data_IF_300975276964
#
_entry.id   IF_300975276964
#
_cell.length_a   1.000
_cell.length_b   1.000
_cell.length_c   1.000
_cell.angle_alpha   90.00
_cell.angle_beta   90.00
_cell.angle_gamma   90.00
#
_symmetry.space_group_name_H-M   'P 1'
#
loop_
_entity.id
_entity.type
_entity.pdbx_description
1 polymer ?
#
# COMPACT_ATOMS: atom_id res chain seq x y z
N UNK A 1 -8.08 19.34 -25.78
CA UNK A 1 -7.07 19.00 -24.94
C UNK A 1 -7.09 19.30 -23.44
N UNK A 2 -8.08 19.78 -22.90
CA UNK A 2 -7.90 19.49 -21.05
C UNK A 2 -7.54 18.26 -20.64
N UNK A 3 -8.61 17.06 -21.68
CA UNK A 3 -8.46 15.64 -20.97
C UNK A 3 -7.05 15.05 -20.99
N UNK A 4 -6.23 15.65 -22.09
CA UNK A 4 -5.29 14.68 -22.15
C UNK A 4 -4.06 15.58 -21.53
N UNK A 5 -4.28 17.40 -20.83
CA UNK A 5 -3.23 17.54 -19.57
C UNK A 5 -3.41 17.02 -18.50
N UNK A 6 -4.90 16.61 -18.55
CA UNK A 6 -4.70 15.98 -16.95
C UNK A 6 -5.28 14.89 -16.40
N UNK A 7 -4.46 13.77 -17.97
CA UNK A 7 -3.97 12.53 -17.30
C UNK A 7 -2.38 12.91 -17.32
N UNK A 8 -1.47 13.51 -17.78
CA UNK A 8 0.14 13.79 -17.39
C UNK A 8 -0.11 13.52 -16.28
N UNK A 9 -0.80 14.72 -15.56
CA UNK A 9 -0.97 14.66 -13.94
C UNK A 9 -1.35 13.08 -13.11
N UNK A 10 -2.11 12.59 -13.33
CA UNK A 10 -2.69 11.69 -13.09
C UNK A 10 -1.84 10.31 -13.10
N UNK A 11 -1.27 10.09 -13.94
CA UNK A 11 0.03 9.51 -14.31
C UNK A 11 1.33 9.66 -13.14
N UNK A 12 1.53 10.97 -12.94
CA UNK A 12 3.05 12.04 -12.26
C UNK A 12 2.20 12.15 -10.86
N UNK A 13 1.02 11.80 -10.47
CA UNK A 13 1.02 12.18 -9.11
C UNK A 13 0.81 11.06 -8.60
N UNK A 14 0.44 9.58 -9.16
CA UNK A 14 1.00 8.55 -8.48
C UNK A 14 2.12 8.09 -8.54
N UNK A 15 3.36 8.73 -9.30
CA UNK A 15 4.43 8.89 -9.09
C UNK A 15 4.95 9.56 -7.90
N UNK A 16 4.43 10.61 -7.34
CA UNK A 16 4.03 11.31 -6.27
C UNK A 16 3.83 10.81 -5.01
N UNK A 17 2.92 9.62 -5.12
CA UNK A 17 2.81 9.29 -3.61
C UNK A 17 3.77 8.35 -3.48
N UNK A 18 5.18 7.68 -4.11
CA UNK A 18 6.44 7.10 -3.67
C UNK A 18 7.67 8.05 -3.43
N UNK A 19 7.58 9.66 -2.89
CA UNK A 19 8.72 10.37 -3.31
C UNK A 19 8.61 11.48 -2.07
N UNK A 20 8.29 11.27 -1.51
CA UNK A 20 8.52 12.36 -0.21
C UNK A 20 8.76 11.96 0.86
N UNK A 21 10.04 12.53 1.64
CA UNK A 21 10.76 12.78 2.30
C UNK A 21 12.12 12.21 2.64
N UNK A 22 13.53 13.05 2.96
CA UNK A 22 14.97 12.72 3.14
C UNK A 22 14.85 12.93 5.11
N UNK A 23 15.48 11.80 5.72
CA UNK A 23 16.04 12.17 7.02
C UNK A 23 16.87 10.98 7.39
N UNK A 24 17.68 11.45 8.48
CA UNK A 24 19.14 10.63 8.80
C UNK A 24 18.34 10.29 10.23
N UNK A 25 19.90 9.05 10.60
CA UNK A 25 19.44 8.42 11.93
C UNK A 25 20.32 9.01 13.02
N UNK A 26 19.83 8.81 14.44
CA UNK A 26 20.49 8.01 15.31
C UNK A 26 20.29 6.89 16.46
N UNK A 27 20.99 6.48 16.81
CA UNK A 27 21.09 5.24 17.44
C UNK A 27 21.07 5.60 19.16
N UNK A 28 19.95 4.96 19.72
CA UNK A 28 20.68 4.83 21.51
C UNK A 28 19.81 3.74 22.17
N UNK A 29 21.06 3.21 22.91
CA UNK A 29 20.62 1.91 24.05
C UNK A 29 20.53 2.38 25.27
N UNK A 30 19.97 1.55 25.86
CA UNK A 30 19.60 1.52 27.31
C UNK A 30 19.10 0.57 28.19
N UNK A 31 20.13 0.67 28.60
CA UNK A 31 19.78 -1.40 29.96
C UNK A 31 18.90 -0.63 30.79
N UNK A 32 18.13 -1.74 31.76
CA UNK A 32 17.53 -1.36 33.49
C UNK A 32 17.67 -2.85 33.92
N UNK A 33 18.15 -2.45 35.49
CA UNK A 33 18.33 -3.95 36.10
C UNK A 33 16.91 -4.30 36.97
N UNK A 34 16.69 -5.42 36.86
CA UNK A 34 15.37 -6.24 37.72
C UNK A 34 15.95 -6.33 39.53
N UNK A 35 14.95 -5.88 40.16
CA UNK A 35 14.98 -6.29 41.89
C UNK A 35 13.32 -7.03 41.99
N UNK A 36 13.88 -7.89 43.12
CA UNK A 36 13.04 -9.49 43.36
C UNK A 36 12.75 -9.01 44.06
N UNK A 37 11.06 -8.63 43.90
CA UNK A 37 10.31 -9.75 45.91
C UNK A 37 8.55 -9.32 45.17
N UNK A 38 7.62 -10.46 44.97
CA UNK A 38 6.54 -10.82 45.31
C UNK A 38 6.33 -11.81 44.38
N UNK A 39 6.60 -13.33 45.10
CA UNK A 39 6.39 -14.64 43.89
C UNK A 39 4.75 -15.03 44.29
N UNK A 40 3.90 -14.67 44.79
CA UNK A 40 2.68 -15.08 44.75
C UNK A 40 1.60 -14.03 43.57
N UNK A 41 2.14 -12.63 43.75
CA UNK A 41 1.02 -12.11 42.69
C UNK A 41 1.81 -11.91 41.71
N UNK A 42 2.95 -12.28 41.22
CA UNK A 42 3.20 -12.95 39.76
C UNK A 42 2.94 -13.77 39.26
N UNK A 43 2.45 -14.84 39.57
CA UNK A 43 1.76 -16.26 38.82
C UNK A 43 0.59 -15.58 38.21
N UNK A 44 -0.51 -14.90 39.06
CA UNK A 44 -1.73 -14.42 38.38
C UNK A 44 -1.51 -13.64 37.40
N UNK A 45 -0.75 -12.81 37.87
CA UNK A 45 0.37 -11.25 36.63
C UNK A 45 0.41 -12.47 35.54
N UNK A 46 1.49 -13.61 35.22
CA UNK A 46 1.50 -14.06 34.04
C UNK A 46 0.71 -15.03 33.59
N UNK A 47 -0.05 -15.82 34.16
CA UNK A 47 -0.96 -16.58 33.50
C UNK A 47 -1.99 -15.85 32.90
N UNK A 48 -2.58 -14.23 33.51
CA UNK A 48 -3.55 -13.30 32.66
C UNK A 48 -2.31 -12.76 31.35
N UNK A 49 -1.22 -12.51 31.39
CA UNK A 49 -0.54 -11.82 30.58
C UNK A 49 -0.25 -12.37 29.50
N UNK A 50 -0.10 -14.22 29.76
CA UNK A 50 -0.20 -15.66 28.84
C UNK A 50 -1.46 -15.43 28.10
N UNK A 51 -2.45 -15.15 28.69
CA UNK A 51 -3.77 -15.88 27.98
C UNK A 51 -4.08 -14.35 27.25
N UNK A 52 -3.88 -13.07 27.58
CA UNK A 52 -4.12 -12.25 26.74
C UNK A 52 -3.14 -12.37 25.65
N UNK A 53 -1.98 -12.44 25.48
CA UNK A 53 -1.01 -12.61 24.49
C UNK A 53 -1.50 -14.02 23.82
N UNK A 54 -1.96 -14.94 24.08
CA UNK A 54 -2.55 -16.03 23.45
C UNK A 54 -3.88 -15.45 22.16
N UNK A 55 -5.09 -14.65 23.02
CA UNK A 55 -6.09 -14.18 22.42
C UNK A 55 -5.70 -13.26 21.09
N UNK A 56 -4.26 -12.37 21.53
CA UNK A 56 -3.90 -11.41 20.73
C UNK A 56 -3.28 -12.11 19.72
N UNK A 57 -2.49 -13.58 19.37
CA UNK A 57 -2.10 -14.13 18.44
C UNK A 57 -3.33 -15.01 17.77
N UNK A 58 -4.48 -15.06 18.44
CA UNK A 58 -5.35 -16.10 17.88
C UNK A 58 -6.25 -15.18 17.16
N UNK A 59 -5.87 -13.59 17.48
CA UNK A 59 -7.09 -12.53 16.75
C UNK A 59 -6.58 -12.42 15.16
N UNK A 60 -4.89 -12.34 15.78
CA UNK A 60 -3.86 -11.60 14.41
C UNK A 60 -4.26 -13.32 13.62
N UNK A 61 -3.57 -14.22 13.93
CA UNK A 61 -4.04 -15.06 12.97
C UNK A 61 -5.33 -15.24 12.09
N UNK A 62 -6.46 -15.27 12.79
CA UNK A 62 -7.78 -14.57 11.95
C UNK A 62 -7.68 -13.69 10.99
N UNK A 63 -7.21 -12.54 10.91
CA UNK A 63 -6.46 -11.55 10.32
C UNK A 63 -5.78 -12.16 8.87
N UNK A 64 -4.95 -12.74 9.08
CA UNK A 64 -4.01 -13.31 8.58
C UNK A 64 -4.73 -14.44 7.57
N UNK A 65 -5.44 -15.05 8.17
CA UNK A 65 -6.25 -16.49 7.48
C UNK A 65 -6.82 -15.59 6.42
N UNK A 66 -8.01 -14.50 6.86
CA UNK A 66 -8.01 -13.93 5.40
C UNK A 66 -7.57 -13.56 4.21
N UNK A 67 -6.28 -13.81 3.76
CA UNK A 67 -5.69 -13.61 2.91
C UNK A 67 -6.50 -14.71 1.35
N UNK A 68 -6.39 -13.88 0.60
CA UNK A 68 -6.80 -14.51 -0.64
C UNK A 68 -5.77 -15.32 -1.23
N UNK A 69 -5.98 -16.73 -2.14
CA UNK A 69 -5.06 -17.66 -2.18
C UNK A 69 -4.58 -17.40 -3.50
N UNK A 70 -5.20 -17.00 -4.48
CA UNK A 70 -5.66 -17.05 -6.05
C UNK A 70 -4.33 -16.23 -6.36
N UNK A 71 -3.30 -16.39 -7.36
CA UNK A 71 -2.32 -15.82 -8.01
C UNK A 71 -2.35 -14.76 -8.61
N UNK A 72 -4.11 -14.63 -9.36
CA UNK A 72 -4.15 -13.86 -10.25
C UNK A 72 -4.95 -12.84 -9.66
N UNK A 73 -5.33 -11.57 -9.85
CA UNK A 73 -6.12 -10.97 -9.45
C UNK A 73 -6.34 -9.86 -10.97
N UNK A 74 -7.45 -9.96 -11.64
CA UNK A 74 -7.68 -8.91 -12.54
C UNK A 74 -9.44 -8.41 -13.20
N UNK A 75 -9.67 -7.31 -12.92
CA UNK A 75 -10.86 -6.81 -13.20
C UNK A 75 -10.71 -5.40 -14.01
N UNK A 76 -11.50 -4.91 -14.78
CA UNK A 76 -12.07 -3.93 -15.03
C UNK A 76 -12.48 -2.99 -13.68
N UNK A 77 -11.87 -1.74 -14.08
CA UNK A 77 -12.39 -0.94 -12.86
C UNK A 77 -12.83 0.60 -13.53
N UNK A 78 -13.61 1.72 -12.69
CA UNK A 78 -13.35 2.92 -12.88
C UNK A 78 -12.41 3.30 -11.68
N UNK A 79 -11.26 3.96 -12.49
CA UNK A 79 -9.61 4.73 -11.54
C UNK A 79 -10.07 6.11 -11.47
N UNK A 80 -10.09 6.61 -10.21
CA UNK A 80 -10.82 8.05 -10.05
C UNK A 80 -9.19 8.57 -9.11
N UNK A 81 -8.29 9.54 -9.91
CA UNK A 81 -7.34 10.40 -8.96
C UNK A 81 -7.87 11.73 -8.48
N UNK A 82 -7.79 12.28 -7.35
CA UNK A 82 -7.88 13.75 -7.07
C UNK A 82 -6.68 14.14 -6.87
N UNK A 83 -5.50 15.01 -7.34
CA UNK A 83 -4.48 15.50 -6.47
C UNK A 83 -3.83 16.89 -7.65
N UNK A 84 -3.51 17.69 -6.64
CA UNK A 84 -3.35 19.25 -7.12
C UNK A 84 -4.27 19.94 -7.52
N UNK A 85 -5.31 19.57 -7.03
CA UNK A 85 -6.60 20.65 -7.59
C UNK A 85 -7.50 20.15 -8.63
N UNK A 86 -6.77 18.20 -9.06
CA UNK A 86 -7.36 18.18 -9.98
C UNK A 86 -7.99 16.66 -10.05
N UNK A 87 -9.08 16.48 -10.42
CA UNK A 87 -10.37 15.22 -10.34
C UNK A 87 -10.18 14.23 -11.55
N UNK A 88 -9.73 13.42 -11.79
CA UNK A 88 -9.77 12.55 -13.26
C UNK A 88 -10.27 11.13 -12.92
N UNK A 89 -10.90 11.06 -13.90
CA UNK A 89 -12.26 9.84 -13.65
C UNK A 89 -11.67 9.41 -15.18
N UNK A 90 -11.31 7.89 -15.22
CA UNK A 90 -11.20 7.20 -16.59
C UNK A 90 -11.22 6.00 -16.01
N UNK A 91 -11.97 4.86 -17.16
CA UNK A 91 -12.49 3.21 -17.44
C UNK A 91 -10.69 2.81 -17.17
N UNK A 92 -10.37 1.92 -16.38
CA UNK A 92 -9.22 1.21 -16.33
C UNK A 92 -9.28 -0.52 -16.22
N UNK A 93 -8.20 -1.22 -16.35
CA UNK A 93 -7.70 -2.22 -15.59
C UNK A 93 -7.02 -2.45 -14.65
N UNK A 94 -7.25 -3.02 -13.49
CA UNK A 94 -6.15 -3.61 -12.58
C UNK A 94 -6.05 -5.02 -13.15
N UNK A 95 -4.67 -5.32 -13.21
CA UNK A 95 -4.38 -7.24 -13.40
C UNK A 95 -3.12 -7.02 -12.09
N UNK A 96 -3.16 -7.70 -11.81
CA UNK A 96 -2.31 -8.42 -10.55
C UNK A 96 -1.91 -9.96 -10.67
N UNK A 97 -0.19 -10.30 -10.33
CA UNK A 97 -0.02 -11.47 -10.44
C UNK A 97 1.19 -11.58 -8.94
N UNK A 98 0.44 -11.95 -8.19
CA UNK A 98 1.29 -12.30 -7.01
C UNK A 98 2.88 -12.63 -7.29
N UNK A 99 3.49 -12.11 -6.39
CA UNK A 99 5.03 -11.89 -6.52
C UNK A 99 5.65 -12.05 -7.69
N UNK A 100 4.74 -11.12 -8.41
CA UNK A 100 5.37 -10.95 -10.18
C UNK A 100 5.36 -9.47 -10.49
N UNK A 101 3.93 -8.81 -10.70
CA UNK A 101 3.41 -7.81 -11.01
C UNK A 101 2.28 -7.14 -10.82
N UNK A 102 2.25 -6.19 -10.36
CA UNK A 102 0.90 -5.07 -10.03
C UNK A 102 0.69 -4.29 -11.45
N UNK A 103 -0.11 -4.09 -12.25
CA UNK A 103 -0.24 -3.64 -13.35
C UNK A 103 -2.04 -2.72 -12.96
N UNK A 104 -1.69 -1.73 -13.70
CA UNK A 104 -2.57 -0.22 -13.83
C UNK A 104 -2.86 0.11 -14.98
N UNK A 105 -3.76 -0.76 -15.75
CA UNK A 105 -3.72 0.34 -17.30
C UNK A 105 -4.77 0.93 -17.35
N UNK A 106 -5.00 2.80 -17.80
CA UNK A 106 -5.78 3.27 -18.47
C UNK A 106 -5.89 3.56 -19.53
N UNK A 107 -7.76 3.92 -20.04
CA UNK A 107 -8.21 4.08 -20.96
C UNK A 107 -8.80 5.68 -21.21
N UNK A 108 -8.35 5.59 -22.36
CA UNK A 108 -9.83 6.79 -22.72
C UNK A 108 -11.41 6.26 -22.84
N UNK A 109 -12.07 6.81 -22.83
CA UNK A 109 -13.39 6.66 -22.87
C UNK A 109 -13.97 6.74 -23.58
N UNK A 110 -14.77 5.68 -24.19
CA UNK A 110 -15.14 5.64 -25.27
C UNK A 110 -14.64 4.68 -26.55
N UNK A 111 -13.05 5.02 -26.02
CA UNK A 111 -11.95 4.49 -27.70
C UNK A 111 -11.46 3.12 -26.93
N UNK A 112 -11.92 2.88 -26.12
CA UNK A 112 -11.01 1.48 -25.18
C UNK A 112 -9.44 2.04 -25.40
N UNK A 113 -8.67 2.66 -25.96
CA UNK A 113 -7.25 2.86 -26.38
C UNK A 113 -6.92 2.85 -24.79
N UNK A 114 -5.64 2.57 -24.95
CA UNK A 114 -4.79 2.59 -23.60
C UNK A 114 -4.19 3.98 -23.90
N UNK A 115 -3.81 4.92 -22.77
CA UNK A 115 -3.10 5.78 -22.65
C UNK A 115 -2.12 6.20 -21.59
N UNK A 116 -2.23 5.27 -20.58
CA UNK A 116 -1.30 5.02 -19.41
C UNK A 116 -1.32 3.63 -19.16
N UNK A 117 -0.09 3.22 -18.39
CA UNK A 117 0.35 2.53 -17.64
C UNK A 117 0.94 2.44 -16.40
N UNK A 118 0.67 2.02 -15.56
CA UNK A 118 1.58 2.00 -14.09
C UNK A 118 1.83 0.47 -13.77
N UNK A 119 3.29 0.00 -14.02
CA UNK A 119 3.39 -1.19 -13.48
C UNK A 119 4.26 -1.41 -12.29
N UNK A 120 4.43 -2.12 -11.32
CA UNK A 120 5.20 -2.62 -9.79
C UNK A 120 5.17 -3.79 -9.99
N UNK A 121 6.52 -4.19 -10.06
CA UNK A 121 7.25 -5.27 -9.81
C UNK A 121 8.16 -6.19 -8.92
N UNK A 122 8.74 -6.74 -8.28
CA UNK A 122 10.24 -6.69 -7.36
C UNK A 122 10.82 -5.84 -7.52
N UNK A 123 11.49 -5.70 -8.77
CA UNK A 123 12.64 -5.10 -9.09
C UNK A 123 12.10 -4.09 -9.67
N UNK A 124 11.40 -2.90 -10.73
CA UNK A 124 11.25 -2.08 -10.94
C UNK A 124 9.68 -1.55 -10.70
N UNK A 125 10.01 -0.18 -10.91
CA UNK A 125 8.45 0.80 -11.20
C UNK A 125 8.72 0.58 -12.87
N UNK A 126 7.91 0.81 -13.44
CA UNK A 126 7.59 1.00 -14.86
C UNK A 126 6.36 2.04 -15.04
N UNK A 127 6.14 3.27 -15.49
CA UNK A 127 5.22 4.31 -15.39
C UNK A 127 5.26 4.28 -17.34
N UNK A 128 4.17 4.42 -17.81
CA UNK A 128 4.09 4.47 -19.39
C UNK A 128 3.12 5.92 -19.70
N UNK A 129 3.44 6.77 -20.54
CA UNK A 129 2.65 7.51 -21.33
C UNK A 129 2.51 7.61 -22.79
N UNK A 130 1.87 6.97 -23.26
CA UNK A 130 1.37 6.65 -24.21
C UNK A 130 0.92 7.72 -25.54
N UNK A 131 0.69 8.61 -24.68
CA UNK A 131 -0.07 9.69 -25.43
C UNK A 131 1.53 10.42 -26.11
N UNK A 132 2.27 10.55 -25.24
CA UNK A 132 3.39 11.66 -25.46
C UNK A 132 4.58 10.51 -26.01
N UNK A 133 4.29 9.27 -25.85
CA UNK A 133 5.42 8.03 -26.09
C UNK A 133 6.42 8.52 -24.87
N UNK A 134 6.33 8.56 -23.68
CA UNK A 134 7.23 8.63 -22.70
C UNK A 134 7.11 7.32 -21.96
N UNK A 135 8.49 7.20 -21.27
CA UNK A 135 8.06 6.65 -20.30
C UNK A 135 9.22 6.32 -18.56
N UNK A 136 9.14 6.23 -17.51
CA UNK A 136 9.88 5.77 -16.35
C UNK A 136 10.00 4.41 -16.40
N UNK A 137 11.13 3.91 -16.41
CA UNK A 137 11.47 3.35 -15.14
C UNK A 137 12.69 3.87 -14.62
N UNK A 138 12.21 3.19 -13.18
CA UNK A 138 12.79 3.59 -11.62
C UNK A 138 13.47 1.71 -10.82
N UNK A 139 14.29 1.83 -10.50
CA UNK A 139 14.67 0.89 -9.68
C UNK A 139 14.46 1.45 -7.83
N UNK A 140 13.72 0.44 -7.17
CA UNK A 140 12.98 0.90 -5.63
C UNK A 140 14.30 1.20 -4.96
N UNK A 141 15.83 1.26 -5.83
CA UNK A 141 17.05 1.50 -4.77
C UNK A 141 16.85 3.08 -5.32
N UNK A 142 16.38 3.56 -6.48
CA UNK A 142 16.50 5.15 -6.47
C UNK A 142 15.86 5.45 -6.08
N UNK A 143 14.59 5.20 -5.17
CA UNK A 143 14.13 6.04 -4.56
C UNK A 143 14.43 5.39 -3.25
N UNK A 144 15.72 6.19 -2.12
CA UNK A 144 16.06 6.02 -1.16
C UNK A 144 15.05 5.85 0.24
N UNK A 145 14.07 6.61 -0.07
CA UNK A 145 13.24 6.62 1.31
C UNK A 145 12.21 5.52 1.09
N UNK A 146 12.05 4.71 0.19
CA UNK A 146 10.96 3.63 0.04
C UNK A 146 12.21 2.47 0.39
N UNK A 147 13.25 2.72 0.28
CA UNK A 147 14.12 1.22 0.65
C UNK A 147 14.73 1.80 2.20
N UNK A 148 14.82 2.75 2.88
CA UNK A 148 15.06 3.22 4.92
C UNK A 148 13.78 2.55 4.97
N UNK A 149 12.72 2.57 4.78
CA UNK A 149 11.14 2.64 5.39
C UNK A 149 11.27 1.17 5.49
N UNK A 150 11.96 0.39 4.40
CA UNK A 150 11.43 -1.41 4.00
C UNK A 150 10.42 -1.10 3.17
N UNK A 151 9.82 -0.19 2.75
CA UNK A 151 8.45 -0.49 1.79
C UNK A 151 8.73 -0.45 0.41
N UNK A 152 8.81 -1.62 -0.44
CA UNK A 152 9.23 -2.21 -1.61
C UNK A 152 7.69 -2.97 -2.24
N UNK A 153 7.88 -3.24 -3.41
CA UNK A 153 6.78 -4.29 -3.91
C UNK A 153 5.87 -5.16 -3.05
N UNK A 154 6.64 -5.94 -2.27
CA UNK A 154 5.53 -6.66 -1.70
C UNK A 154 4.57 -5.96 -0.29
N UNK A 155 5.53 -4.70 0.37
CA UNK A 155 4.60 -4.12 0.94
C UNK A 155 3.22 -3.67 0.37
N UNK A 156 3.46 -3.17 -1.19
CA UNK A 156 2.56 -2.58 -1.69
C UNK A 156 1.87 -3.71 -2.42
N UNK A 157 1.73 -4.86 -2.75
CA UNK A 157 1.46 -6.48 -3.08
C UNK A 157 0.43 -6.53 -1.75
N UNK A 158 1.10 -6.50 -0.29
CA UNK A 158 0.12 -6.58 0.79
C UNK A 158 -1.01 -5.82 0.88
N UNK A 159 -1.20 -4.47 0.84
CA UNK A 159 -2.28 -3.31 1.10
C UNK A 159 -2.67 -3.61 -0.28
N UNK A 160 -2.56 -4.00 -1.50
CA UNK A 160 -3.37 -4.20 -2.56
C UNK A 160 -4.37 -4.98 -2.80
N UNK A 161 -3.41 -6.39 -1.94
CA UNK A 161 -4.34 -7.69 -1.82
C UNK A 161 -4.75 -7.51 -0.53
N UNK A 162 -5.25 -6.90 0.31
CA UNK A 162 -5.33 -6.25 1.67
C UNK A 162 -5.04 -7.64 2.29
N UNK A 163 -4.06 -7.72 3.07
CA UNK A 163 -3.48 -8.84 4.04
C UNK A 163 -2.40 -7.76 4.97
N UNK A 164 -2.64 -8.55 5.82
CA UNK A 164 -1.07 -7.97 6.55
C UNK A 164 0.02 -7.77 6.04
N UNK A 165 1.48 -7.30 6.66
CA UNK A 165 2.79 -7.12 5.78
C UNK A 165 3.44 -6.68 6.98
N UNK A 166 5.13 -7.55 7.25
CA UNK A 166 5.86 -6.98 7.92
C UNK A 166 7.33 -6.61 7.12
N UNK A 167 7.34 -5.17 7.03
CA UNK A 167 8.29 -4.85 6.24
C UNK A 167 10.03 -5.24 6.36
N UNK A 168 10.09 -4.98 4.81
CA UNK A 168 11.09 -5.20 4.30
C UNK A 168 10.74 -7.22 4.26
N UNK A 169 9.42 -8.04 4.22
CA UNK A 169 9.48 -9.59 4.09
C UNK A 169 8.68 -9.47 3.46
N UNK A 170 9.14 -10.51 2.40
CA UNK A 170 8.12 -11.00 1.10
C UNK A 170 6.82 -11.31 1.49
N UNK A 171 6.89 -12.04 2.66
CA UNK A 171 6.16 -13.05 2.99
C UNK A 171 5.50 -12.98 4.53
N UNK A 172 4.27 -12.87 5.27
CA UNK A 172 4.20 -13.20 6.87
C UNK A 172 4.39 -14.76 7.10
N UNK A 173 4.85 -15.11 7.85
CA UNK A 173 5.13 -16.47 8.26
C UNK A 173 4.21 -16.37 9.53
N UNK A 174 4.01 -17.60 9.88
CA UNK A 174 2.91 -17.57 11.31
C UNK A 174 3.84 -16.61 12.55
N UNK A 175 5.44 -17.45 12.67
CA UNK A 175 6.36 -16.80 13.63
C UNK A 175 6.21 -14.73 13.43
N UNK A 176 5.81 -14.91 12.28
CA UNK A 176 5.74 -13.25 12.27
C UNK A 176 4.37 -12.86 12.93
N UNK A 177 3.33 -13.65 13.28
CA UNK A 177 2.45 -13.24 14.17
C UNK A 177 2.84 -12.46 14.89
N UNK A 178 3.71 -12.92 15.75
CA UNK A 178 3.89 -12.44 16.72
C UNK A 178 4.27 -11.15 17.29
N UNK A 179 4.57 -10.55 16.14
CA UNK A 179 5.27 -9.21 16.10
C UNK A 179 4.25 -8.74 16.34
N UNK A 180 2.77 -8.86 15.77
CA UNK A 180 1.68 -7.97 15.83
C UNK A 180 0.99 -7.57 16.70
N UNK A 181 0.49 -6.45 17.86
CA UNK A 181 -0.64 -6.12 18.73
C UNK A 181 -1.73 -6.18 18.46
N UNK A 182 -2.65 -6.63 18.49
CA UNK A 182 -4.32 -6.40 18.70
C UNK A 182 -4.77 -5.71 19.89
N UNK A 183 -5.58 -4.49 19.88
CA UNK A 183 -6.95 -3.81 21.01
C UNK A 183 -8.12 -4.63 20.65
N UNK A 184 -7.61 -5.55 21.65
CA UNK A 184 -8.90 -6.54 21.96
C UNK A 184 -10.23 -5.65 23.39
N UNK A 185 -9.21 -5.48 24.36
CA UNK A 185 -9.93 -4.16 25.03
C UNK A 185 -11.45 -3.24 24.64
N UNK A 186 -11.28 -3.06 23.03
CA UNK A 186 -12.05 -1.37 22.45
C UNK A 186 -13.14 -2.62 21.94
N UNK A 187 -14.52 -1.67 22.51
CA UNK A 187 -15.81 -3.10 21.87
C UNK A 187 -15.90 -2.24 20.36
N UNK A 188 -15.46 -1.83 19.93
CA UNK A 188 -15.65 -1.51 18.37
C UNK A 188 -15.78 -2.24 17.62
N UNK A 189 -16.72 -2.79 16.60
CA UNK A 189 -16.46 -3.44 15.57
C UNK A 189 -15.88 -4.10 14.76
N UNK A 190 -14.84 -2.56 14.69
CA UNK A 190 -13.36 -3.30 14.24
C UNK A 190 -12.02 -2.99 14.95
N UNK A 191 -11.57 -4.05 15.22
CA UNK A 191 -10.25 -4.45 16.31
C UNK A 191 -8.52 -3.59 15.52
N UNK A 192 -8.20 -2.72 16.15
CA UNK A 192 -6.73 -1.94 15.68
C UNK A 192 -5.70 -3.15 15.96
N UNK A 193 -5.07 -3.83 14.55
CA UNK A 193 -4.11 -4.73 14.73
C UNK A 193 -2.66 -3.58 14.08
N UNK A 194 -1.71 -3.71 14.61
CA UNK A 194 -0.69 -2.84 14.53
C UNK A 194 0.51 -3.37 14.64
N UNK A 195 1.94 -3.02 14.09
CA UNK A 195 3.26 -3.47 14.04
C UNK A 195 3.79 -1.63 13.79
N UNK A 196 5.03 -2.06 14.42
CA UNK A 196 5.90 -0.61 14.30
C UNK A 196 7.04 -1.28 13.44
N UNK A 197 7.80 -0.51 12.91
CA UNK A 197 9.35 -0.66 12.04
C UNK A 197 9.83 0.75 11.96
N UNK A 198 10.97 0.69 12.67
CA UNK A 198 11.61 2.36 12.59
C UNK A 198 10.49 3.70 12.97
N UNK A 199 10.60 4.59 12.42
CA UNK A 199 9.59 5.90 11.66
C UNK A 199 8.10 5.28 11.69
N UNK A 200 7.98 4.04 10.83
CA UNK A 200 6.78 3.23 10.18
C UNK A 200 5.85 2.82 11.73
N UNK A 201 4.36 3.28 11.38
CA UNK A 201 3.36 2.68 11.78
C UNK A 201 2.41 2.11 11.33
N UNK A 202 2.28 0.96 11.35
CA UNK A 202 1.07 0.58 10.11
C UNK A 202 -0.03 -0.12 11.41
N UNK A 203 -0.95 0.15 10.96
CA UNK A 203 -2.30 -0.56 11.60
C UNK A 203 -3.66 -0.64 10.37
N UNK A 204 -4.24 -1.45 10.91
CA UNK A 204 -5.25 -2.33 10.46
C UNK A 204 -6.45 -2.22 11.34
N UNK A 205 -7.72 -2.20 10.80
CA UNK A 205 -8.42 -1.80 11.62
C UNK A 205 -9.01 -3.47 10.94
N UNK A 206 -9.37 -4.08 11.60
CA UNK A 206 -10.14 -5.85 11.14
C UNK A 206 -11.28 -6.16 11.89
N UNK A 207 -12.32 -6.42 11.37
CA UNK A 207 -13.75 -7.05 11.82
C UNK A 207 -13.51 -7.89 12.68
N UNK A 208 -14.18 -7.52 14.01
CA UNK A 208 -13.88 -8.40 14.95
C UNK A 208 -14.26 -9.89 14.88
N UNK A 209 -15.44 -10.08 14.28
CA UNK A 209 -16.23 -11.56 14.18
C UNK A 209 -15.43 -12.09 12.66
N UNK A 210 -15.25 -11.41 12.00
CA UNK A 210 -14.62 -12.35 10.03
C UNK A 210 -13.57 -12.07 10.04
N UNK A 211 -12.80 -10.81 11.44
CA UNK A 211 -11.57 -10.93 10.90
C UNK A 211 -10.83 -10.50 9.41
N UNK A 212 -11.77 -9.77 8.73
CA UNK A 212 -11.44 -8.87 7.73
C UNK A 212 -10.57 -7.48 7.74
N UNK A 213 -9.81 -7.02 7.06
CA UNK A 213 -9.42 -6.34 6.63
C UNK A 213 -10.15 -4.56 6.06
N UNK A 214 -10.94 -3.90 6.90
CA UNK A 214 -12.04 -2.96 6.48
C UNK A 214 -11.02 -1.28 6.40
N UNK A 215 -9.88 -1.57 6.87
CA UNK A 215 -9.04 -0.06 6.69
C UNK A 215 -7.74 -0.49 7.16
N UNK A 216 -6.42 0.03 6.63
CA UNK A 216 -5.37 0.06 6.83
C UNK A 216 -4.77 1.69 6.46
N UNK A 217 -3.79 2.19 7.57
CA UNK A 217 -3.07 2.65 7.68
C UNK A 217 -1.82 3.05 7.89
N UNK A 218 -0.68 3.55 7.09
CA UNK A 218 0.88 3.58 7.69
C UNK A 218 0.99 5.17 7.76
N UNK A 219 1.26 5.41 8.76
CA UNK A 219 2.29 6.60 9.27
C UNK A 219 3.68 6.22 9.20
N UNK A 220 3.82 7.55 8.66
CA UNK A 220 5.46 7.61 8.59
C UNK A 220 5.74 8.90 9.22
N UNK A 221 6.59 9.19 10.61
CA UNK A 221 7.25 9.94 10.96
C UNK A 221 8.26 10.29 10.65
N UNK A 222 8.51 11.85 10.46
CA UNK A 222 9.66 12.40 10.18
C UNK A 222 9.82 13.83 10.65
N UNK A 223 10.91 13.72 12.07
CA UNK A 223 11.02 15.00 13.02
C UNK A 223 11.47 16.10 12.54
N UNK A 224 11.92 16.51 10.74
CA UNK A 224 12.31 17.61 10.05
C UNK A 224 11.24 18.14 8.71
N UNK A 225 10.28 17.26 8.39
CA UNK A 225 9.71 17.44 7.28
C UNK A 225 8.26 17.17 7.14
N UNK A 226 7.81 16.70 8.73
CA UNK A 226 6.42 16.19 8.94
C UNK A 226 6.19 15.32 8.52
N UNK A 227 4.63 14.42 9.01
CA UNK A 227 4.44 13.11 9.16
C UNK A 227 3.55 12.94 8.14
N UNK A 228 3.68 11.88 7.04
CA UNK A 228 3.04 11.62 6.14
C UNK A 228 2.36 10.07 6.42
N UNK A 229 1.18 10.29 5.99
CA UNK A 229 0.19 9.66 6.14
C UNK A 229 -0.40 8.64 4.66
N UNK A 230 -0.69 7.35 4.56
CA UNK A 230 -1.61 6.91 4.08
C UNK A 230 -2.34 5.82 4.13
N UNK A 231 -3.90 6.53 4.10
CA UNK A 231 -4.84 5.47 4.53
C UNK A 231 -5.74 4.76 3.35
N UNK A 232 -5.83 3.72 3.31
CA UNK A 232 -6.53 3.00 2.57
C UNK A 232 -7.60 2.01 3.43
N UNK A 233 -8.79 2.53 2.61
CA UNK A 233 -10.22 1.97 2.84
C UNK A 233 -10.75 0.58 2.01
N UNK A 234 -11.21 0.06 1.99
CA UNK A 234 -11.59 -1.19 1.14
C UNK A 234 -13.04 -1.72 1.62
N UNK A 235 -13.72 -2.01 0.82
CA UNK A 235 -14.87 -2.24 0.46
C UNK A 235 -15.48 -2.79 -0.63
N UNK A 236 -16.73 -3.62 -0.70
CA UNK A 236 -17.04 -4.16 -2.15
C UNK A 236 -16.67 -5.44 -2.24
N UNK A 237 -16.81 -6.09 -0.96
CA UNK A 237 -15.86 -7.47 -1.21
C UNK A 237 -16.67 -8.31 -1.88
N UNK A 238 -15.70 -9.21 -3.08
CA UNK A 238 -16.57 -10.01 -3.68
C UNK A 238 -15.82 -11.56 -3.76
N UNK A 239 -16.21 -12.64 -3.57
CA UNK A 239 -15.76 -13.70 -3.44
C UNK A 239 -14.58 -13.92 -4.80
N UNK A 240 -13.57 -14.64 -4.11
CA UNK A 240 -12.11 -15.10 -4.45
C UNK A 240 -11.85 -16.65 -4.47
N UNK A 241 -12.67 -17.46 -4.71
CA UNK A 241 -12.62 -18.96 -4.12
C UNK A 241 -13.57 -19.04 -2.93
N UNK A 242 -12.59 -19.00 -1.76
CA UNK A 242 -13.11 -19.53 -0.49
C UNK A 242 -13.00 -18.50 0.35
N UNK A 243 -12.40 -17.35 -0.52
CA UNK A 243 -12.00 -16.00 0.60
C UNK A 243 -12.50 -14.37 -0.33
N UNK A 244 -12.56 -13.72 0.60
CA UNK A 244 -12.91 -12.31 -0.16
C UNK A 244 -11.98 -11.25 -0.55
N UNK A 245 -12.29 -10.38 -1.91
CA UNK A 245 -11.39 -9.24 -1.99
C UNK A 245 -12.03 -8.04 -2.17
N UNK A 246 -11.67 -6.98 -1.58
CA UNK A 246 -12.32 -5.83 -1.73
C UNK A 246 -12.08 -5.25 -3.56
N UNK A 247 -13.37 -5.38 -4.06
CA UNK A 247 -13.58 -4.54 -5.27
C UNK A 247 -12.96 -3.05 -5.03
N UNK A 248 -13.44 -2.55 -4.10
CA UNK A 248 -13.45 -1.15 -4.07
C UNK A 248 -11.84 -0.69 -2.92
N UNK A 249 -10.87 0.07 -3.53
CA UNK A 249 -10.12 0.50 -2.47
C UNK A 249 -10.24 1.57 -2.55
N UNK A 250 -9.87 2.43 -1.51
CA UNK A 250 -9.68 4.19 -1.86
C UNK A 250 -8.76 4.62 -0.57
N UNK A 251 -7.66 5.18 -1.70
CA UNK A 251 -6.63 5.15 -0.70
C UNK A 251 -6.32 7.05 -0.61
N UNK A 252 -5.86 7.65 0.44
CA UNK A 252 -5.75 8.79 0.47
C UNK A 252 -4.71 8.81 1.06
N UNK A 253 -3.43 9.71 0.89
CA UNK A 253 -1.92 10.25 0.95
C UNK A 253 -2.25 11.61 1.10
N UNK A 254 -1.54 11.72 2.60
CA UNK A 254 -0.79 13.11 2.97
C UNK A 254 0.41 13.20 3.42
N UNK A 255 0.59 14.09 3.09
CA UNK A 255 2.14 14.37 2.92
C UNK A 255 2.62 16.02 3.41
N UNK A 256 3.59 16.49 3.86
CA UNK A 256 3.95 17.87 3.84
C UNK A 256 4.64 18.01 2.77
N UNK A 257 4.70 18.96 1.70
CA UNK A 257 5.65 19.02 0.91
C UNK A 257 6.19 21.01 0.78
N UNK A 258 6.87 21.07 0.84
CA UNK A 258 7.93 22.38 1.46
C UNK A 258 7.05 23.08 1.74
N UNK A 259 6.86 22.49 3.39
CA UNK A 259 6.05 23.27 4.22
C UNK A 259 4.50 23.10 4.25
N UNK A 260 4.13 22.69 3.04
CA UNK A 260 2.50 22.60 2.95
C UNK A 260 1.84 21.28 2.95
N UNK A 261 0.64 21.05 3.30
CA UNK A 261 0.19 19.82 3.01
C UNK A 261 -0.24 19.39 1.80
N UNK A 262 -0.01 18.34 1.54
CA UNK A 262 -0.44 17.83 0.25
C UNK A 262 -1.37 16.93 0.11
N UNK A 263 -2.72 16.58 -0.40
CA UNK A 263 -3.30 15.66 -0.32
C UNK A 263 -3.22 15.06 -1.90
N UNK A 264 -3.56 13.49 -1.88
CA UNK A 264 -3.79 12.68 -3.26
C UNK A 264 -4.90 11.97 -2.76
N UNK A 265 -5.60 11.82 -3.50
CA UNK A 265 -6.78 10.33 -3.12
C UNK A 265 -6.72 9.68 -4.55
N UNK A 266 -6.78 8.71 -4.23
CA UNK A 266 -7.01 7.13 -5.57
C UNK A 266 -7.92 6.05 -5.04
N UNK A 267 -9.21 6.70 -6.18
CA UNK A 267 -10.41 5.07 -6.57
C UNK A 267 -10.01 4.14 -7.13
N UNK A 268 -10.31 3.01 -6.92
CA UNK A 268 -10.15 2.16 -7.72
C UNK A 268 -11.89 1.17 -7.18
N UNK A 269 -12.19 1.17 -8.29
CA UNK A 269 -13.55 0.46 -8.16
C UNK A 269 -13.97 -0.42 -9.59
N UNK A 270 -13.50 -1.63 -9.07
CA UNK A 270 -13.36 -2.90 -9.47
C UNK A 270 -14.72 -3.68 -9.79
N UNK A 271 -15.55 -3.48 -11.39
CA UNK A 271 -16.89 -4.05 -11.64
C UNK A 271 -17.05 -5.49 -11.11
N UNK A 272 -16.19 -6.34 -11.58
CA UNK A 272 -15.49 -7.79 -11.36
C UNK A 272 -14.46 -8.10 -10.96
N UNK A 273 -14.22 -8.85 -9.92
CA UNK A 273 -12.88 -9.54 -9.98
C UNK A 273 -12.66 -10.66 -10.27
N UNK A 274 -11.90 -11.41 -11.27
CA UNK A 274 -11.59 -12.67 -11.93
C UNK A 274 -10.38 -13.16 -11.41
N UNK A 275 -9.91 -14.36 -11.74
CA UNK A 275 -8.66 -14.96 -11.03
C UNK A 275 -7.95 -15.51 -12.80
N UNK A 276 -8.65 -14.91 -13.75
CA UNK A 276 -7.70 -15.08 -15.13
C UNK A 276 -5.92 -15.14 -15.12
N UNK A 277 -5.46 -15.79 -15.72
CA UNK A 277 -4.03 -15.88 -15.63
C UNK A 277 -3.55 -15.87 -17.06
N UNK A 278 -4.15 -15.43 -18.22
CA UNK A 278 -4.20 -15.60 -19.49
C UNK A 278 -4.08 -13.93 -20.23
N UNK A 279 -2.31 -13.12 -19.09
CA UNK A 279 -2.48 -12.42 -20.07
C UNK A 279 -0.66 -12.40 -19.40
N UNK A 280 -0.07 -11.38 -19.93
CA UNK A 280 1.32 -11.19 -20.05
C UNK A 280 2.05 -10.31 -18.67
N UNK A 281 2.63 -10.91 -18.31
CA UNK A 281 3.55 -9.93 -16.39
C UNK A 281 4.25 -9.27 -16.85
N UNK A 282 4.95 -9.39 -18.33
CA UNK A 282 5.61 -8.08 -18.66
C UNK A 282 5.39 -7.02 -19.81
N UNK A 283 5.62 -6.17 -19.33
CA UNK A 283 5.66 -4.78 -20.48
C UNK A 283 6.71 -4.53 -20.87
N UNK A 284 6.66 -4.77 -22.55
CA UNK A 284 7.62 -4.50 -23.60
C UNK A 284 7.27 -2.82 -23.86
N UNK A 285 8.47 -1.72 -23.53
CA UNK A 285 8.34 -0.56 -24.18
C UNK A 285 8.85 -0.48 -25.63
N UNK A 286 7.99 -0.13 -26.33
CA UNK A 286 8.71 0.16 -27.74
C UNK A 286 9.89 1.33 -27.61
N UNK A 287 10.67 0.90 -28.65
CA UNK A 287 12.44 2.00 -29.17
C UNK A 287 11.65 3.07 -29.20
N UNK A 288 10.20 3.33 -29.64
CA UNK A 288 9.68 4.29 -30.18
C UNK A 288 9.39 5.67 -28.78
N UNK A 289 9.62 5.02 -27.67
CA UNK A 289 9.29 5.74 -26.64
C UNK A 289 10.52 5.98 -25.48
N UNK A 290 10.11 8.13 -25.51
CA UNK A 290 11.22 8.67 -24.92
C UNK A 290 11.60 7.96 -23.51
N UNK A 291 12.51 7.33 -22.94
CA UNK A 291 12.89 7.33 -21.36
C UNK A 291 12.91 8.91 -20.88
N UNK A 292 12.34 9.15 -19.81
CA UNK A 292 12.36 10.45 -18.99
C UNK A 292 12.66 10.19 -17.17
N UNK A 293 13.78 11.15 -16.31
CA UNK A 293 14.20 10.57 -15.57
C UNK A 293 12.49 10.96 -14.95
N UNK A 294 12.88 10.39 -13.89
CA UNK A 294 10.87 10.95 -12.19
C UNK A 294 11.75 11.99 -11.93
N UNK A 295 12.77 12.81 -11.75
CA UNK A 295 13.08 14.67 -10.98
C UNK A 295 12.04 14.87 -12.40
N UNK A 296 12.33 14.76 -13.77
CA UNK A 296 12.18 15.85 -15.01
C UNK A 296 10.13 15.76 -14.97
N UNK A 297 9.69 14.84 -14.52
CA UNK A 297 8.41 14.67 -14.65
C UNK A 297 7.70 15.48 -12.95
N UNK A 298 8.29 15.32 -12.14
CA UNK A 298 8.23 15.78 -11.03
C UNK A 298 8.36 17.47 -11.27
N UNK A 299 9.08 17.79 -11.35
CA UNK A 299 9.69 19.37 -11.88
C UNK A 299 8.59 19.67 -12.77
N UNK A 300 8.36 18.91 -13.65
CA UNK A 300 7.26 19.82 -14.63
C UNK A 300 5.81 19.79 -13.95
N UNK A 301 5.22 19.15 -13.01
CA UNK A 301 4.25 19.09 -12.38
C UNK A 301 4.33 20.08 -11.08
N UNK A 302 5.61 20.47 -10.50
CA UNK A 302 5.00 21.70 -9.61
C UNK A 302 5.80 23.00 -9.95
N UNK A 303 5.79 22.93 -11.23
CA UNK A 303 6.00 24.26 -11.90
C UNK A 303 4.52 24.73 -12.29
N UNK A 304 3.67 23.53 -12.55
CA UNK A 304 2.11 23.87 -13.22
C UNK A 304 1.20 24.49 -11.74
#
# INVERSE_FOLDING_TARGET
>A
MKVMNNLKMAVAAVALLLMASCGSTKKMEGTGKVNAQNRKTETKAADAAEVASMKNLAFVQKVADNQVYAKNIVGNMTFNLQAAGKDITVPGKLSMRKDEVIRIQLFIPILGSEVGRLEFTPNYVLIVDRLHKEYIKADYTQVDFLQKQGINFYSLQALFWNQLLVPGVKKVSDSDLKKFSANLDETAENVPVSIRYGNMNYQWKANRNSGRIAEANVTYKDKGNGDSRLNLKYSDFKSVGVKMFPATQRMTLTTILNNKPQEAKLNIEMKSVKTDDKWDAQTEVSGKYKQVSPKDVLGKLMSM
#
